data_IF_107995539685
#
_entry.id   IF_107995539685
#
_cell.length_a   1.000
_cell.length_b   1.000
_cell.length_c   1.000
_cell.angle_alpha   90.00
_cell.angle_beta   90.00
_cell.angle_gamma   90.00
#
_symmetry.space_group_name_H-M   'P 1'
#
loop_
_entity.id
_entity.type
_entity.pdbx_description
1 polymer ?
#
# COMPACT_ATOMS: atom_id res chain seq x y z
N UNK A 1 -15.52 -16.92 -18.72
CA UNK A 1 -15.74 -15.59 -17.69
C UNK A 1 -15.19 -14.09 -18.62
N UNK A 2 -16.49 -13.16 -18.95
CA UNK A 2 -15.88 -12.37 -19.58
C UNK A 2 -14.68 -11.30 -18.61
N UNK A 3 -13.76 -11.14 -19.28
CA UNK A 3 -12.83 -10.34 -18.34
C UNK A 3 -13.44 -9.34 -17.85
N UNK A 4 -12.89 -8.52 -16.94
CA UNK A 4 -13.24 -7.27 -15.80
C UNK A 4 -12.82 -6.01 -16.89
N UNK A 5 -14.20 -5.15 -16.90
CA UNK A 5 -13.42 -3.88 -17.74
C UNK A 5 -12.69 -2.79 -17.16
N UNK A 6 -12.93 -3.14 -15.39
CA UNK A 6 -11.89 -2.30 -14.71
C UNK A 6 -11.46 -2.86 -13.18
N UNK A 7 -10.48 -2.57 -12.97
CA UNK A 7 -10.10 -3.20 -11.59
C UNK A 7 -8.84 -2.52 -11.55
N UNK A 8 -8.94 -2.43 -9.85
CA UNK A 8 -7.48 -1.75 -9.30
C UNK A 8 -7.47 -2.61 -8.09
N UNK A 9 -6.25 -3.29 -8.24
CA UNK A 9 -5.30 -4.49 -7.47
C UNK A 9 -3.86 -3.50 -7.11
N UNK A 10 -3.85 -4.88 -6.08
CA UNK A 10 -2.49 -4.23 -5.45
C UNK A 10 -1.88 -5.64 -4.79
N UNK A 11 -0.14 -5.58 -4.24
CA UNK A 11 0.39 -6.41 -4.03
C UNK A 11 1.28 -5.76 -2.77
N UNK A 12 1.08 -6.46 -1.83
CA UNK A 12 1.88 -6.00 -0.57
C UNK A 12 3.37 -6.57 -0.69
N UNK A 13 4.06 -5.08 -0.71
CA UNK A 13 5.45 -5.60 -0.84
C UNK A 13 6.54 -5.21 0.70
N UNK A 14 6.16 -5.74 1.82
CA UNK A 14 6.23 -5.47 3.04
C UNK A 14 8.46 -5.41 3.01
N UNK A 15 8.52 -5.95 2.29
CA UNK A 15 10.29 -6.21 2.24
C UNK A 15 10.99 -4.83 1.98
N UNK A 16 10.31 -4.24 1.58
CA UNK A 16 10.80 -2.29 1.24
C UNK A 16 10.61 -1.46 2.14
N UNK A 17 8.92 -1.36 2.35
CA UNK A 17 8.84 -0.64 3.90
C UNK A 17 7.31 -1.21 3.92
N UNK A 18 7.17 -1.57 5.61
CA UNK A 18 5.73 -2.07 6.14
C UNK A 18 4.56 -1.77 5.05
N UNK A 19 3.90 -0.43 4.39
CA UNK A 19 3.35 -0.06 3.97
C UNK A 19 3.37 0.06 2.66
N UNK A 20 4.02 -0.76 2.00
CA UNK A 20 4.55 -0.87 0.64
C UNK A 20 3.60 -1.46 -0.22
N UNK A 21 3.54 -1.40 -1.05
CA UNK A 21 2.77 -1.45 -2.24
C UNK A 21 2.71 -1.92 -4.06
N UNK A 22 2.60 -2.33 -4.43
CA UNK A 22 2.58 -2.49 -5.87
C UNK A 22 1.40 -1.76 -6.37
N UNK A 23 0.74 -1.38 -7.12
CA UNK A 23 -0.29 -0.89 -7.61
C UNK A 23 -0.41 -1.55 -9.12
N UNK A 24 -1.91 -1.88 -9.67
CA UNK A 24 -2.09 -1.69 -10.99
C UNK A 24 -3.68 -1.78 -10.95
N UNK A 25 -3.63 -0.91 -12.16
CA UNK A 25 -4.99 0.03 -12.72
C UNK A 25 -5.52 -0.94 -14.25
N UNK A 26 -6.23 -2.01 -14.00
CA UNK A 26 -6.71 -2.46 -15.58
C UNK A 26 -7.79 -2.28 -15.71
N UNK A 27 -7.66 -1.50 -17.11
CA UNK A 27 -8.68 -1.23 -18.20
C UNK A 27 -8.42 -1.93 -19.02
N UNK A 28 -9.60 -2.84 -19.41
CA UNK A 28 -9.99 -3.95 -20.62
C UNK A 28 -9.10 -4.81 -20.94
N UNK A 29 -8.49 -5.46 -19.51
CA UNK A 29 -7.54 -6.29 -19.20
C UNK A 29 -6.10 -5.25 -19.60
N UNK A 30 -5.97 -4.22 -20.06
CA UNK A 30 -4.32 -3.96 -19.69
C UNK A 30 -3.86 -3.05 -18.73
N UNK A 31 -2.71 -3.60 -17.94
CA UNK A 31 -2.76 -2.26 -16.98
C UNK A 31 -1.71 -1.17 -17.21
N UNK A 32 -2.59 0.26 -17.25
CA UNK A 32 -2.14 1.48 -17.54
C UNK A 32 -1.00 1.55 -16.43
N UNK A 33 -0.84 0.90 -14.92
CA UNK A 33 0.41 1.16 -14.29
C UNK A 33 1.63 0.76 -15.06
N UNK A 34 1.92 0.03 -15.89
CA UNK A 34 2.97 -0.73 -16.65
C UNK A 34 3.83 -0.04 -16.94
N UNK A 35 4.69 0.55 -16.91
CA UNK A 35 5.88 0.86 -16.98
C UNK A 35 7.45 0.61 -17.41
N UNK A 36 8.31 0.66 -18.16
CA UNK A 36 9.77 0.51 -17.95
C UNK A 36 10.76 1.67 -17.96
N UNK A 37 12.13 0.90 -17.24
CA UNK A 37 13.55 1.64 -17.16
C UNK A 37 13.82 1.20 -18.34
N UNK A 38 14.69 2.04 -18.97
CA UNK A 38 15.52 1.26 -20.46
C UNK A 38 15.20 0.06 -20.97
N UNK A 39 13.39 0.39 -21.16
CA UNK A 39 13.56 -0.64 -21.97
C UNK A 39 12.79 -2.25 -21.34
N UNK A 40 13.19 -2.17 -19.91
CA UNK A 40 12.97 -3.48 -19.27
C UNK A 40 11.90 -3.11 -18.45
N UNK A 41 10.72 -3.87 -18.40
CA UNK A 41 9.75 -3.79 -17.38
C UNK A 41 9.41 -3.77 -15.87
N UNK A 42 9.69 -2.61 -15.16
CA UNK A 42 10.21 -2.51 -13.48
C UNK A 42 8.58 -2.53 -13.09
N UNK A 43 9.06 -2.30 -11.70
CA UNK A 43 8.18 -2.12 -10.40
C UNK A 43 8.19 -1.20 -9.23
N UNK A 44 7.34 -0.23 -9.28
CA UNK A 44 7.31 0.63 -7.88
C UNK A 44 6.54 0.25 -6.92
N UNK A 45 6.64 0.57 -5.88
CA UNK A 45 5.74 0.90 -4.62
C UNK A 45 5.78 1.96 -3.84
N UNK A 46 4.46 2.27 -3.62
CA UNK A 46 4.36 3.48 -2.30
C UNK A 46 3.53 3.36 -1.27
N UNK A 47 2.86 3.87 -0.42
CA UNK A 47 2.11 3.85 0.33
C UNK A 47 0.93 4.44 0.07
N UNK A 48 -0.10 2.86 -0.75
CA UNK A 48 -1.48 3.44 -1.06
C UNK A 48 -3.02 3.70 -0.27
N UNK A 49 -2.44 4.35 0.87
CA UNK A 49 -3.36 4.96 1.94
C UNK A 49 -3.68 6.27 1.30
N UNK A 50 -2.39 7.24 0.47
CA UNK A 50 -2.71 8.51 0.17
C UNK A 50 -3.72 8.50 -1.26
N UNK A 51 -3.82 7.39 -2.35
CA UNK A 51 -4.95 6.76 -3.19
C UNK A 51 -6.15 6.35 -2.56
N UNK A 52 -6.03 5.63 -1.43
CA UNK A 52 -7.50 5.77 -0.92
C UNK A 52 -7.96 7.02 -0.10
N UNK A 53 -7.13 7.75 0.43
CA UNK A 53 -8.29 8.84 1.16
C UNK A 53 -8.50 9.65 0.08
N UNK A 54 -7.92 9.69 -1.11
CA UNK A 54 -7.74 10.94 -2.40
C UNK A 54 -9.53 10.24 -2.75
N UNK A 55 -9.67 9.18 -2.87
CA UNK A 55 -10.73 8.61 -3.78
C UNK A 55 -12.08 8.41 -2.46
N UNK A 56 -12.00 8.39 -1.23
CA UNK A 56 -12.53 8.59 0.07
C UNK A 56 -13.30 9.85 -0.02
N UNK A 57 -12.14 10.53 -0.42
CA UNK A 57 -12.47 12.69 -0.19
C UNK A 57 -13.28 12.72 -1.28
N UNK A 58 -12.85 12.00 -3.12
CA UNK A 58 -13.62 12.59 -4.12
C UNK A 58 -14.31 11.88 -4.61
N UNK A 59 -15.03 10.53 -4.54
CA UNK A 59 -16.05 9.72 -5.42
C UNK A 59 -17.17 10.26 -5.03
N UNK A 60 -17.66 11.38 -3.84
CA UNK A 60 -19.04 12.05 -4.32
C UNK A 60 -18.67 13.15 -5.33
N UNK A 61 -17.57 13.51 -6.00
CA UNK A 61 -17.16 14.33 -6.96
C UNK A 61 -17.41 13.92 -8.47
N UNK A 62 -16.81 12.63 -8.31
CA UNK A 62 -16.86 11.76 -9.75
C UNK A 62 -17.59 11.41 -9.51
N UNK A 63 -19.16 10.82 -9.57
CA UNK A 63 -20.34 10.30 -8.98
C UNK A 63 -21.29 11.42 -9.30
N UNK A 64 -21.18 12.57 -9.75
CA UNK A 64 -21.70 13.60 -8.95
C UNK A 64 -21.96 13.69 -10.73
N UNK A 65 -23.51 14.33 -11.26
CA UNK A 65 -23.74 15.03 -12.50
C UNK A 65 -23.28 16.92 -12.71
N UNK A 66 -23.79 17.13 -11.43
CA UNK A 66 -23.44 18.58 -11.19
C UNK A 66 -21.83 19.43 -10.92
N UNK A 67 -21.03 18.20 -10.88
CA UNK A 67 -19.05 18.60 -10.83
C UNK A 67 -18.72 18.48 -12.36
N UNK A 68 -19.50 19.22 -13.21
CA UNK A 68 -18.82 19.61 -14.53
C UNK A 68 -17.72 20.03 -14.62
N UNK A 69 -16.89 20.22 -15.71
CA UNK A 69 -15.44 20.62 -15.73
C UNK A 69 -16.28 22.00 -15.81
N UNK A 70 -15.50 23.05 -15.52
CA UNK A 70 -15.31 24.42 -15.28
C UNK A 70 -16.21 25.15 -16.69
N UNK A 71 -15.42 24.89 -17.52
CA UNK A 71 -15.04 25.70 -18.76
C UNK A 71 -16.00 24.63 -20.13
N UNK A 72 -16.62 25.57 -21.22
CA UNK A 72 -17.03 24.65 -22.15
C UNK A 72 -15.92 24.70 -23.21
N UNK A 73 -15.31 23.38 -22.97
CA UNK A 73 -14.10 22.99 -23.68
C UNK A 73 -14.11 21.96 -24.68
N UNK A 74 -13.84 21.80 -25.98
CA UNK A 74 -14.07 20.41 -26.92
C UNK A 74 -12.24 19.41 -26.78
N UNK A 75 -12.56 18.43 -26.43
CA UNK A 75 -11.83 17.68 -26.11
C UNK A 75 -12.49 16.48 -25.76
N UNK A 76 -11.57 15.17 -26.41
CA UNK A 76 -11.81 13.60 -26.85
C UNK A 76 -12.12 13.08 -25.39
N UNK A 77 -11.65 13.42 -24.07
CA UNK A 77 -11.88 13.03 -22.67
C UNK A 77 -11.41 13.96 -21.67
N UNK A 78 -11.31 13.69 -20.71
CA UNK A 78 -11.22 14.60 -19.32
C UNK A 78 -10.11 15.08 -19.35
N UNK A 79 -8.76 14.49 -19.60
CA UNK A 79 -7.79 14.85 -19.54
C UNK A 79 -7.35 15.44 -20.96
N UNK A 80 -7.79 15.67 -21.86
CA UNK A 80 -7.71 16.73 -22.78
C UNK A 80 -8.48 18.15 -22.87
N UNK A 81 -9.60 17.97 -22.61
CA UNK A 81 -10.72 18.72 -21.86
C UNK A 81 -9.45 19.70 -20.68
N UNK A 82 -9.29 19.12 -20.03
CA UNK A 82 -8.10 19.84 -19.16
C UNK A 82 -6.69 20.42 -19.61
N UNK A 83 -6.52 19.88 -20.69
CA UNK A 83 -4.88 20.41 -21.46
C UNK A 83 -5.03 21.81 -22.14
N UNK A 84 -6.21 21.16 -22.77
CA UNK A 84 -6.80 22.75 -23.70
C UNK A 84 -6.82 23.31 -22.99
N UNK A 85 -8.25 23.37 -22.10
CA UNK A 85 -8.34 24.48 -20.95
C UNK A 85 -7.07 25.39 -20.37
N UNK A 86 -6.46 24.79 -20.13
CA UNK A 86 -4.50 25.40 -19.61
C UNK A 86 -4.22 26.13 -21.02
N UNK A 87 -4.10 25.61 -21.92
CA UNK A 87 -3.29 26.06 -23.36
C UNK A 87 -4.41 27.19 -23.33
N UNK A 88 -5.66 26.92 -23.45
CA UNK A 88 -6.48 28.44 -24.15
C UNK A 88 -6.26 29.61 -22.93
N UNK A 89 -5.85 29.11 -21.73
CA UNK A 89 -6.26 30.42 -20.61
C UNK A 89 -4.40 30.81 -20.92
N UNK A 90 -3.07 30.26 -21.19
CA UNK A 90 -2.60 30.64 -21.73
C UNK A 90 -2.55 31.38 -22.51
N UNK A 91 -2.58 31.18 -23.88
CA UNK A 91 -2.68 31.70 -25.18
C UNK A 91 -3.85 32.69 -24.99
N UNK A 92 -4.64 32.97 -24.39
CA UNK A 92 -5.78 34.31 -23.77
C UNK A 92 -5.30 35.24 -23.31
N UNK A 93 -4.57 34.53 -22.41
CA UNK A 93 -3.75 35.45 -20.87
C UNK A 93 -5.32 35.86 -20.03
N UNK A 94 -5.63 34.58 -19.53
CA UNK A 94 -6.80 34.80 -18.99
C UNK A 94 -6.35 34.78 -17.30
N UNK A 95 -7.47 35.08 -16.41
CA UNK A 95 -6.79 35.79 -15.55
C UNK A 95 -6.73 34.26 -14.39
N UNK A 96 -6.35 34.71 -13.01
CA UNK A 96 -5.80 33.70 -12.24
C UNK A 96 -7.28 32.49 -11.70
N UNK A 97 -8.41 33.11 -11.85
CA UNK A 97 -9.57 32.34 -11.38
C UNK A 97 -9.89 31.33 -12.59
N UNK A 98 -9.29 31.48 -13.68
CA UNK A 98 -9.16 30.61 -14.98
C UNK A 98 -8.82 29.28 -14.27
N UNK A 99 -7.63 29.54 -14.20
CA UNK A 99 -6.79 28.45 -13.79
C UNK A 99 -6.97 27.53 -12.28
N UNK A 100 -7.16 28.31 -11.46
CA UNK A 100 -8.05 27.96 -9.96
C UNK A 100 -8.53 26.91 -10.57
N UNK A 101 -10.27 27.27 -11.00
CA UNK A 101 -11.11 26.84 -11.40
C UNK A 101 -10.95 25.49 -11.93
N UNK A 102 -10.25 25.29 -12.97
CA UNK A 102 -9.57 24.26 -13.57
C UNK A 102 -8.99 23.09 -12.89
N UNK A 103 -7.72 23.72 -11.69
CA UNK A 103 -7.05 23.52 -11.06
C UNK A 103 -7.81 22.18 -9.50
N UNK A 104 -8.95 23.35 -9.01
CA UNK A 104 -9.86 22.47 -8.17
C UNK A 104 -10.62 21.34 -8.82
N UNK A 105 -10.80 21.78 -9.90
CA UNK A 105 -11.78 20.30 -10.60
C UNK A 105 -10.80 19.38 -10.61
N UNK A 106 -9.42 19.87 -11.51
CA UNK A 106 -8.76 18.70 -11.52
C UNK A 106 -7.99 18.06 -9.95
N UNK A 107 -8.02 18.16 -9.20
CA UNK A 107 -7.82 17.65 -7.66
C UNK A 107 -8.67 16.55 -7.36
N UNK A 108 -10.17 17.12 -7.51
CA UNK A 108 -11.67 16.27 -7.26
C UNK A 108 -11.41 15.01 -8.86
N UNK A 109 -10.88 14.97 -9.71
CA UNK A 109 -10.94 14.14 -10.46
C UNK A 109 -9.68 13.38 -11.50
N UNK A 110 -8.43 14.55 -10.95
CA UNK A 110 -7.14 13.40 -11.32
C UNK A 110 -6.42 12.90 -10.23
N UNK A 111 -6.30 11.24 -10.01
CA UNK A 111 -5.48 10.82 -9.30
C UNK A 111 -4.33 11.45 -8.71
N UNK A 112 -3.85 11.92 -9.68
CA UNK A 112 -2.18 12.48 -9.38
C UNK A 112 -2.42 13.66 -8.01
N UNK A 113 -3.76 13.91 -7.89
CA UNK A 113 -3.82 14.61 -6.50
C UNK A 113 -3.83 14.13 -5.54
N UNK A 114 -3.41 12.52 -5.63
CA UNK A 114 -3.34 11.57 -4.46
C UNK A 114 -1.99 11.89 -3.71
N UNK A 115 -0.73 12.31 -4.42
CA UNK A 115 0.08 12.50 -3.78
C UNK A 115 1.17 11.50 -3.04
N UNK A 116 0.76 10.06 -4.04
CA UNK A 116 1.20 8.93 -3.97
C UNK A 116 2.86 9.22 -4.68
N UNK A 117 3.63 8.25 -4.29
CA UNK A 117 4.90 9.28 -4.02
C UNK A 117 5.95 7.21 -5.24
N UNK A 118 5.25 7.25 -6.08
CA UNK A 118 5.63 6.39 -7.12
C UNK A 118 6.29 6.69 -8.84
N UNK A 119 6.05 5.77 -9.55
CA UNK A 119 5.79 6.53 -11.02
C UNK A 119 4.15 5.28 -11.53
N UNK A 120 3.63 6.27 -12.01
CA UNK A 120 1.93 5.86 -12.01
C UNK A 120 1.69 7.00 -13.12
N UNK A 121 0.45 6.72 -14.17
CA UNK A 121 0.22 7.36 -15.06
C UNK A 121 -0.90 8.17 -14.62
N UNK A 122 -0.89 9.63 -15.49
CA UNK A 122 -2.19 10.26 -14.88
C UNK A 122 -3.68 9.80 -15.22
N UNK A 123 -4.28 9.48 -14.11
CA UNK A 123 -5.99 9.11 -14.32
C UNK A 123 -6.24 10.45 -14.03
N UNK A 124 -7.81 10.00 -14.98
CA UNK A 124 -9.01 11.32 -14.54
C UNK A 124 -10.43 10.49 -14.59
N UNK A 125 -10.85 10.29 -13.83
CA UNK A 125 -12.29 10.08 -13.51
C UNK A 125 -13.30 11.43 -13.68
N UNK A 126 -14.59 11.24 -14.35
CA UNK A 126 -15.25 11.45 -14.48
C UNK A 126 -16.69 11.25 -15.03
N UNK A 127 -17.84 11.57 -14.62
CA UNK A 127 -18.93 11.08 -14.96
C UNK A 127 -19.53 11.60 -16.23
N UNK A 128 -20.03 10.91 -17.06
CA UNK A 128 -21.10 10.66 -18.26
C UNK A 128 -21.81 10.28 -18.85
N UNK A 129 -23.22 10.95 -17.97
CA UNK A 129 -24.47 9.96 -18.07
C UNK A 129 -24.37 9.35 -17.63
N UNK A 130 -24.66 7.69 -18.08
CA UNK A 130 -25.29 6.90 -17.26
C UNK A 130 -23.80 6.10 -16.33
N UNK A 131 -22.14 6.49 -17.02
CA UNK A 131 -21.05 5.58 -17.14
C UNK A 131 -19.73 6.98 -16.62
N UNK A 132 -18.69 6.47 -16.32
CA UNK A 132 -17.69 7.02 -15.31
C UNK A 132 -17.01 6.75 -16.59
N UNK A 133 -16.36 7.67 -17.42
CA UNK A 133 -15.45 8.36 -17.96
C UNK A 133 -14.09 7.77 -17.05
N UNK A 134 -13.37 7.18 -17.83
CA UNK A 134 -11.78 6.83 -17.09
C UNK A 134 -10.71 7.20 -18.14
N UNK A 135 -10.01 7.99 -17.92
CA UNK A 135 -9.18 8.44 -18.95
C UNK A 135 -7.46 8.77 -18.93
N UNK A 136 -6.46 8.41 -19.63
CA UNK A 136 -5.15 8.28 -19.25
C UNK A 136 -4.95 9.16 -19.81
N UNK A 137 -3.33 9.62 -19.43
CA UNK A 137 -2.29 10.71 -20.37
C UNK A 137 -1.01 10.14 -19.66
N UNK A 138 -0.03 9.85 -20.31
CA UNK A 138 1.27 9.73 -19.58
C UNK A 138 2.49 9.42 -20.52
N UNK A 139 2.25 10.80 -21.51
CA UNK A 139 2.66 10.92 -22.93
C UNK A 139 4.00 11.59 -22.19
N UNK A 140 3.95 12.58 -21.19
CA UNK A 140 4.88 13.54 -20.86
C UNK A 140 5.70 13.31 -19.90
N UNK A 141 5.09 11.83 -18.97
CA UNK A 141 5.38 12.14 -17.62
C UNK A 141 6.78 11.10 -17.62
N UNK A 142 7.52 11.63 -16.80
CA UNK A 142 8.93 11.27 -15.90
C UNK A 142 9.64 11.21 -17.46
N UNK A 143 9.43 12.47 -18.60
CA UNK A 143 10.55 12.88 -19.25
C UNK A 143 12.07 13.06 -19.29
N UNK A 144 11.65 13.91 -18.03
CA UNK A 144 13.05 14.78 -17.58
C UNK A 144 13.68 13.96 -16.91
N UNK A 145 13.46 13.02 -16.78
CA UNK A 145 14.73 12.24 -15.75
C UNK A 145 15.67 11.86 -16.47
N UNK A 146 17.10 12.48 -16.58
CA UNK A 146 18.11 12.65 -16.84
C UNK A 146 19.24 11.39 -17.23
N UNK A 147 18.23 10.50 -15.93
CA UNK A 147 19.38 9.33 -15.01
C UNK A 147 18.78 7.78 -16.04
N UNK A 148 17.77 7.95 -16.06
CA UNK A 148 17.16 6.52 -16.93
C UNK A 148 15.82 6.81 -17.89
N UNK A 149 15.28 6.00 -18.45
CA UNK A 149 14.40 6.44 -19.43
C UNK A 149 13.00 5.50 -18.97
N UNK A 150 11.89 6.24 -18.60
CA UNK A 150 10.67 5.78 -18.08
C UNK A 150 10.12 5.99 -19.34
N UNK A 151 9.19 4.87 -19.36
CA UNK A 151 8.21 4.87 -20.48
C UNK A 151 6.48 3.61 -20.18
N UNK A 152 5.77 4.21 -19.69
CA UNK A 152 4.38 3.94 -20.27
C UNK A 152 4.14 2.88 -21.35
N UNK A 153 3.82 1.90 -21.07
CA UNK A 153 3.48 0.25 -22.16
C UNK A 153 2.17 1.00 -22.26
N UNK A 154 1.09 1.57 -21.72
CA UNK A 154 0.00 2.58 -22.10
C UNK A 154 -0.08 4.00 -21.85
N UNK A 155 0.50 4.63 -23.19
CA UNK A 155 0.82 5.86 -22.75
C UNK A 155 -0.10 6.91 -22.79
N UNK A 156 -1.35 6.71 -23.78
CA UNK A 156 -2.66 7.55 -23.28
C UNK A 156 -4.31 6.37 -23.79
N UNK A 157 -5.30 6.61 -23.33
CA UNK A 157 -6.55 6.05 -23.82
C UNK A 157 -7.34 6.69 -22.87
N UNK A 158 -9.29 6.26 -23.03
CA UNK A 158 -9.88 6.37 -22.73
C UNK A 158 -10.61 5.27 -22.32
N UNK A 159 -11.88 4.61 -21.52
CA UNK A 159 -12.82 3.80 -21.63
C UNK A 159 -14.35 4.61 -20.71
N UNK A 160 -15.35 3.64 -20.92
CA UNK A 160 -16.33 4.27 -20.09
C UNK A 160 -16.80 3.44 -19.32
N UNK A 161 -16.73 3.01 -18.05
CA UNK A 161 -17.36 2.06 -16.96
C UNK A 161 -18.92 1.82 -16.46
N UNK A 162 -19.27 1.22 -16.09
CA UNK A 162 -20.64 1.58 -15.16
C UNK A 162 -20.38 1.87 -14.40
N UNK A 163 -21.40 2.49 -14.02
CA UNK A 163 -20.65 3.60 -12.27
C UNK A 163 -21.11 2.68 -11.13
N UNK A 164 -21.85 1.43 -11.34
CA UNK A 164 -21.77 0.19 -10.17
C UNK A 164 -20.37 -0.44 -10.18
N UNK A 165 -20.05 -1.14 -11.57
CA UNK A 165 -18.88 -1.55 -11.42
C UNK A 165 -17.42 -0.75 -11.00
N UNK A 166 -17.53 0.23 -11.38
CA UNK A 166 -16.37 1.56 -10.98
C UNK A 166 -16.86 1.72 -9.36
N UNK A 167 -18.05 1.79 -8.85
CA UNK A 167 -18.00 2.55 -7.33
C UNK A 167 -17.62 1.18 -6.40
N UNK A 168 -18.10 -0.19 -6.91
CA UNK A 168 -17.91 -1.45 -6.18
C UNK A 168 -16.42 -1.54 -6.22
N UNK A 169 -15.41 -1.58 -7.41
CA UNK A 169 -14.12 -1.67 -6.77
C UNK A 169 -13.06 -0.56 -6.25
N UNK A 170 -13.66 0.67 -6.38
CA UNK A 170 -13.21 1.69 -5.83
C UNK A 170 -13.58 1.34 -4.15
N UNK A 171 -14.96 1.49 -3.83
CA UNK A 171 -14.42 0.86 -2.11
C UNK A 171 -14.46 -0.20 -1.76
N UNK A 172 -14.43 -1.33 -2.63
CA UNK A 172 -13.57 -2.36 -2.14
C UNK A 172 -11.88 -2.41 -1.91
N UNK A 173 -11.65 -1.65 -2.79
CA UNK A 173 -9.96 -1.08 -3.39
C UNK A 173 -9.82 -0.78 -1.61
N UNK A 174 -10.24 1.08 -1.31
CA UNK A 174 -10.41 1.84 0.07
C UNK A 174 -10.52 1.22 1.16
N UNK A 175 -11.63 0.05 1.48
CA UNK A 175 -11.74 -1.16 2.21
C UNK A 175 -10.37 -1.79 2.48
N UNK A 176 -9.78 -2.16 1.22
CA UNK A 176 -8.73 -3.42 2.12
C UNK A 176 -7.32 -2.35 2.28
N UNK A 177 -6.90 -1.10 1.47
CA UNK A 177 -6.11 -0.33 2.30
C UNK A 177 -6.17 -0.11 3.40
N UNK A 178 -7.25 0.48 3.95
CA UNK A 178 -7.20 0.96 5.33
C UNK A 178 -7.58 -0.24 6.00
N UNK A 179 -7.93 -1.34 6.07
CA UNK A 179 -7.53 -1.65 7.05
C UNK A 179 -6.35 -2.68 6.85
N UNK A 180 -5.80 -2.65 5.86
CA UNK A 180 -4.20 -3.24 6.24
C UNK A 180 -3.54 -2.21 6.78
N UNK A 181 -3.38 -1.18 6.37
CA UNK A 181 -2.66 0.19 7.23
C UNK A 181 -3.18 0.19 8.79
N UNK A 182 -4.36 0.03 8.83
CA UNK A 182 -4.91 -0.04 10.68
C UNK A 182 -4.04 -0.87 11.22
N UNK A 183 -4.02 -1.75 10.44
CA UNK A 183 -3.10 -3.32 11.06
C UNK A 183 -1.76 -3.25 11.40
N UNK A 184 -1.12 -2.42 10.10
CA UNK A 184 0.20 -1.49 9.88
C UNK A 184 0.23 -1.08 11.68
N UNK A 185 -0.23 0.13 10.97
CA UNK A 185 -0.25 1.26 12.26
C UNK A 185 -0.48 0.78 14.00
N UNK A 186 -1.49 0.15 14.33
CA UNK A 186 -1.43 -0.43 15.58
C UNK A 186 -0.41 -1.69 15.88
N UNK A 187 0.39 -2.55 15.14
CA UNK A 187 1.60 -3.21 15.50
C UNK A 187 2.47 -2.24 15.64
N UNK A 188 2.64 -1.30 14.67
CA UNK A 188 4.02 -0.08 14.73
C UNK A 188 3.92 0.80 15.69
N UNK A 189 2.97 1.40 16.10
CA UNK A 189 3.16 2.03 17.18
C UNK A 189 2.68 1.24 18.62
N UNK A 190 2.86 0.23 19.05
CA UNK A 190 3.05 -0.36 20.39
C UNK A 190 4.64 -1.03 19.88
N UNK A 191 4.95 -1.50 19.07
CA UNK A 191 6.71 -0.89 19.17
C UNK A 191 7.61 0.23 19.31
N UNK A 192 6.54 0.97 19.12
CA UNK A 192 7.49 2.42 19.20
C UNK A 192 6.94 3.41 20.28
N UNK A 193 7.02 2.61 21.66
CA UNK A 193 6.67 3.59 21.80
C UNK A 193 8.24 4.19 23.11
N UNK A 194 8.46 5.38 22.11
CA UNK A 194 9.72 5.79 22.48
C UNK A 194 11.29 6.05 22.47
N UNK A 195 11.59 5.49 21.47
CA UNK A 195 13.09 5.38 20.54
C UNK A 195 13.01 4.76 19.73
N UNK A 196 13.44 5.61 18.70
CA UNK A 196 13.62 5.51 17.26
C UNK A 196 14.33 4.77 17.05
N UNK A 197 14.85 3.10 17.02
CA UNK A 197 15.34 2.09 15.91
C UNK A 197 14.98 2.39 14.54
N UNK A 198 16.29 2.85 14.40
CA UNK A 198 16.85 2.99 12.19
C UNK A 198 15.73 1.68 11.55
N UNK A 199 14.95 2.20 10.70
CA UNK A 199 14.56 1.28 9.79
C UNK A 199 15.39 0.75 8.89
N UNK A 200 16.45 1.67 8.75
CA UNK A 200 17.74 0.50 7.98
C UNK A 200 17.93 -0.54 7.81
N UNK A 201 17.85 -0.87 9.35
CA UNK A 201 18.50 -2.38 9.78
C UNK A 201 17.31 -3.52 9.23
N UNK A 202 16.01 -3.01 8.80
CA UNK A 202 14.83 -3.63 8.34
C UNK A 202 14.87 -4.00 6.84
N UNK A 203 16.01 -3.52 6.06
CA UNK A 203 15.61 -3.41 5.03
C UNK A 203 16.93 -4.16 4.02
N UNK A 204 18.07 -4.76 4.76
CA UNK A 204 18.64 -5.59 3.81
C UNK A 204 18.03 -6.98 2.86
N UNK A 205 17.75 -6.64 1.76
CA UNK A 205 17.45 -8.08 1.14
C UNK A 205 18.60 -9.20 1.51
N UNK A 206 17.81 -9.78 2.33
CA UNK A 206 18.47 -11.56 2.05
C UNK A 206 17.74 -11.96 1.02
N UNK A 207 19.08 -12.60 0.29
CA UNK A 207 18.22 -13.40 -0.45
C UNK A 207 17.05 -14.50 0.06
N UNK A 208 16.34 -14.89 -0.23
CA UNK A 208 15.18 -15.58 -0.07
C UNK A 208 16.07 -17.41 0.12
N UNK A 209 15.90 -17.55 1.92
CA UNK A 209 17.08 -18.97 2.14
C UNK A 209 15.51 -19.88 2.16
N UNK A 210 15.55 -20.56 1.63
CA UNK A 210 14.80 -22.34 1.66
C UNK A 210 14.24 -22.39 2.72
N UNK A 211 14.85 -21.95 4.09
CA UNK A 211 13.85 -22.27 5.38
C UNK A 211 13.15 -20.81 5.72
N UNK A 212 12.90 -19.73 4.85
CA UNK A 212 12.00 -18.75 4.73
C UNK A 212 10.56 -19.34 4.12
N UNK A 213 10.96 -19.97 2.79
CA UNK A 213 10.23 -20.31 1.79
C UNK A 213 9.64 -21.31 2.23
N UNK A 214 9.98 -22.74 3.31
CA UNK A 214 10.08 -23.51 3.65
C UNK A 214 8.42 -22.97 4.83
N UNK A 215 8.83 -22.12 5.55
CA UNK A 215 8.51 -21.90 6.87
C UNK A 215 6.95 -21.42 6.20
N UNK A 216 6.84 -20.39 4.78
CA UNK A 216 5.68 -19.53 4.67
C UNK A 216 4.76 -20.87 3.76
N UNK A 217 5.16 -21.77 3.37
CA UNK A 217 4.91 -22.87 2.27
C UNK A 217 3.51 -23.45 3.53
N UNK A 218 4.11 -23.89 4.25
CA UNK A 218 3.71 -24.36 5.47
C UNK A 218 2.81 -23.76 6.27
N UNK A 219 2.76 -21.96 6.24
CA UNK A 219 1.71 -21.19 6.79
C UNK A 219 0.55 -21.27 5.78
N UNK A 220 0.87 -20.95 4.72
CA UNK A 220 0.02 -20.73 3.18
C UNK A 220 -0.87 -22.15 2.84
N UNK A 221 -0.31 -23.12 3.57
CA UNK A 221 -0.93 -24.45 3.35
C UNK A 221 -2.18 -24.76 4.10
N UNK A 222 -1.89 -23.94 5.61
CA UNK A 222 -3.22 -23.50 5.86
C UNK A 222 -4.07 -22.34 5.52
N UNK A 223 -4.17 -22.10 4.25
CA UNK A 223 -5.07 -21.23 3.32
C UNK A 223 -4.99 -19.66 3.53
N UNK A 224 -3.60 -19.08 3.32
CA UNK A 224 -2.76 -17.94 3.91
C UNK A 224 -2.45 -17.75 2.29
N UNK A 225 -2.45 -16.55 1.52
CA UNK A 225 -1.52 -16.38 0.85
C UNK A 225 -0.60 -15.09 0.75
N UNK A 226 0.27 -15.73 1.96
CA UNK A 226 1.13 -14.62 2.02
C UNK A 226 2.96 -14.86 1.12
N UNK A 227 3.31 -13.53 0.50
CA UNK A 227 4.47 -14.06 -0.25
C UNK A 227 6.12 -13.69 0.30
N UNK A 228 5.81 -13.03 1.09
CA UNK A 228 7.19 -12.66 2.28
C UNK A 228 6.93 -13.09 4.02
N UNK A 229 7.83 -13.33 4.68
CA UNK A 229 7.23 -13.67 5.75
C UNK A 229 7.07 -12.22 6.92
N UNK A 230 7.35 -11.17 5.75
CA UNK A 230 7.01 -9.61 6.51
C UNK A 230 5.47 -9.59 5.91
N UNK A 231 4.93 -10.06 5.37
CA UNK A 231 3.49 -10.23 5.56
C UNK A 231 2.89 -10.62 6.64
N UNK A 232 3.34 -11.53 7.35
CA UNK A 232 3.19 -11.80 9.00
C UNK A 232 2.83 -10.92 9.71
N UNK A 233 3.45 -9.32 9.88
CA UNK A 233 2.94 -7.88 10.65
C UNK A 233 1.37 -8.20 10.13
N UNK A 234 0.32 -8.91 9.23
CA UNK A 234 -0.77 -9.24 9.07
C UNK A 234 -1.97 -9.93 9.75
N UNK A 235 -1.09 -10.55 10.84
CA UNK A 235 -2.04 -11.69 11.14
C UNK A 235 -2.79 -10.88 12.47
N UNK A 236 -3.84 -11.67 12.68
CA UNK A 236 -4.89 -10.88 13.42
C UNK A 236 -5.33 -12.16 14.40
N UNK A 237 -6.23 -12.38 15.63
CA UNK A 237 -6.60 -13.22 16.44
C UNK A 237 -7.12 -13.91 15.85
N UNK A 238 -7.68 -14.05 14.74
CA UNK A 238 -8.45 -15.55 13.88
C UNK A 238 -7.17 -16.37 13.17
N UNK A 239 -5.83 -16.19 13.55
CA UNK A 239 -4.74 -16.44 12.76
C UNK A 239 -4.00 -17.40 13.79
N UNK A 240 -4.24 -18.18 14.53
CA UNK A 240 -3.98 -18.41 15.73
C UNK A 240 -3.62 -19.97 15.28
N UNK A 241 -3.83 -20.10 14.10
CA UNK A 241 -3.90 -21.69 13.89
C UNK A 241 -1.75 -21.82 12.74
N UNK A 242 -1.86 -20.74 12.88
CA UNK A 242 -0.28 -20.68 12.66
C UNK A 242 0.60 -20.38 13.78
N UNK A 243 0.56 -20.45 14.96
CA UNK A 243 1.03 -20.47 16.61
C UNK A 243 2.30 -21.72 16.24
N UNK A 244 1.55 -23.36 15.84
CA UNK A 244 2.37 -24.62 15.87
C UNK A 244 3.61 -24.54 14.82
N UNK A 245 3.30 -23.60 13.33
CA UNK A 245 4.22 -22.79 12.68
C UNK A 245 5.45 -22.95 13.18
N UNK A 246 5.19 -21.73 13.72
CA UNK A 246 5.89 -20.55 14.56
C UNK A 246 6.92 -21.13 15.52
N UNK A 247 6.38 -22.12 16.13
CA UNK A 247 6.95 -23.10 17.46
C UNK A 247 7.98 -23.75 16.93
N UNK A 248 8.02 -24.26 15.72
CA UNK A 248 8.45 -25.63 14.95
C UNK A 248 9.71 -25.14 14.19
N UNK A 249 9.96 -23.76 13.97
CA UNK A 249 11.12 -22.90 12.71
C UNK A 249 10.95 -21.64 13.79
N UNK A 250 10.78 -20.71 14.50
CA UNK A 250 11.67 -19.72 15.17
C UNK A 250 13.00 -19.95 15.62
N UNK A 251 13.34 -20.98 17.31
CA UNK A 251 14.97 -21.65 17.15
C UNK A 251 15.68 -21.38 15.66
N UNK A 252 15.15 -21.45 14.15
CA UNK A 252 15.71 -22.11 12.99
C UNK A 252 16.18 -20.91 12.37
N UNK A 253 15.45 -19.54 13.07
CA UNK A 253 15.85 -18.77 11.74
C UNK A 253 17.31 -18.15 12.96
N UNK A 254 18.15 -17.30 12.24
CA UNK A 254 18.63 -16.06 12.85
C UNK A 254 18.47 -15.08 13.18
N UNK A 255 19.03 -14.45 14.59
CA UNK A 255 18.74 -13.26 15.00
C UNK A 255 17.97 -12.45 14.57
N UNK A 256 18.57 -11.27 13.41
CA UNK A 256 17.77 -10.64 12.94
C UNK A 256 16.34 -10.89 11.77
N UNK A 257 16.12 -12.41 11.50
CA UNK A 257 14.74 -12.78 11.22
C UNK A 257 13.68 -13.45 12.38
N UNK A 258 14.58 -14.02 13.62
CA UNK A 258 13.83 -14.05 14.68
C UNK A 258 13.19 -12.80 15.18
N UNK A 259 14.35 -11.83 15.16
CA UNK A 259 13.40 -10.27 15.94
C UNK A 259 12.19 -9.81 15.28
N UNK A 260 11.63 -10.25 13.87
CA UNK A 260 11.10 -9.96 13.00
C UNK A 260 9.42 -10.52 13.52
N UNK A 261 9.70 -11.97 13.31
CA UNK A 261 8.92 -13.32 13.58
C UNK A 261 8.23 -12.97 15.10
N UNK A 262 9.01 -12.88 16.19
CA UNK A 262 8.60 -12.31 17.51
C UNK A 262 7.59 -10.81 17.68
N UNK A 263 8.22 -10.13 16.61
CA UNK A 263 7.26 -8.67 16.35
C UNK A 263 5.87 -9.33 16.31
N UNK A 264 5.67 -10.35 14.99
CA UNK A 264 4.39 -10.33 14.53
C UNK A 264 3.38 -11.33 15.12
N UNK A 265 4.23 -12.01 16.53
CA UNK A 265 3.77 -12.63 16.66
C UNK A 265 2.99 -12.10 18.41
N UNK A 266 3.05 -10.54 18.11
CA UNK A 266 2.20 -9.49 18.76
C UNK A 266 1.04 -9.65 18.50
N UNK A 267 0.34 -10.50 18.66
CA UNK A 267 -1.14 -10.13 18.17
C UNK A 267 -1.89 -10.37 19.35
N UNK A 268 -3.31 -9.29 19.86
CA UNK A 268 -4.03 -9.69 21.02
C UNK A 268 -4.69 -11.22 20.83
N UNK A 269 -4.43 -11.71 21.82
CA UNK A 269 -5.13 -13.25 22.31
C UNK A 269 -4.16 -14.07 21.27
N UNK A 270 -3.11 -14.16 21.49
CA UNK A 270 -2.24 -15.30 21.10
C UNK A 270 -1.49 -15.94 22.33
N UNK A 271 -2.61 -16.19 23.57
CA UNK A 271 -2.16 -16.08 24.82
C UNK A 271 -0.80 -17.74 25.15
N UNK A 272 -1.24 -18.78 23.91
CA UNK A 272 -0.49 -19.66 23.75
C UNK A 272 0.92 -19.68 22.91
N UNK A 273 1.49 -18.42 22.45
CA UNK A 273 2.71 -18.34 22.81
C UNK A 273 3.40 -17.59 23.69
N UNK A 274 2.99 -17.44 24.26
CA UNK A 274 3.42 -16.73 26.00
C UNK A 274 4.93 -17.51 26.05
N UNK A 275 4.42 -19.00 26.59
CA UNK A 275 5.32 -19.41 26.99
C UNK A 275 6.56 -19.19 25.93
N UNK A 276 6.61 -19.29 25.28
CA UNK A 276 7.60 -19.53 23.88
C UNK A 276 8.35 -18.40 24.41
N UNK A 277 7.58 -17.16 24.09
CA UNK A 277 8.14 -16.26 24.00
C UNK A 277 8.95 -15.78 25.80
N UNK A 278 8.37 -15.84 26.64
CA UNK A 278 8.84 -15.99 27.89
C UNK A 278 10.46 -16.91 28.28
N UNK A 279 10.75 -18.10 27.33
CA UNK A 279 11.79 -19.01 27.02
C UNK A 279 12.57 -18.35 26.21
N UNK A 280 12.15 -17.56 25.34
CA UNK A 280 12.97 -16.54 24.14
C UNK A 280 13.86 -15.64 24.88
N UNK A 281 13.13 -14.88 26.07
CA UNK A 281 13.88 -13.68 26.80
C UNK A 281 15.03 -14.01 27.59
N UNK A 282 14.08 -15.19 28.62
CA UNK A 282 15.02 -15.62 29.06
C UNK A 282 16.82 -16.27 29.07
N UNK A 283 16.84 -16.84 27.75
CA UNK A 283 17.76 -17.65 26.93
C UNK A 283 18.32 -16.82 26.32
N UNK A 284 17.92 -15.71 25.63
CA UNK A 284 18.90 -14.47 24.59
C UNK A 284 19.54 -13.50 25.41
N UNK A 285 20.53 -13.01 24.88
CA UNK A 285 21.09 -11.90 26.01
C UNK A 285 21.17 -10.88 25.14
N UNK A 286 20.62 -10.67 23.82
CA UNK A 286 20.07 -9.47 22.96
C UNK A 286 19.13 -8.76 23.00
N UNK A 287 19.67 -7.83 24.09
CA UNK A 287 18.44 -6.48 23.87
C UNK A 287 17.60 -5.88 23.07
N UNK A 288 17.83 -6.17 21.75
CA UNK A 288 17.06 -5.43 20.70
C UNK A 288 15.63 -6.69 20.72
N UNK A 289 16.48 -8.11 20.38
CA UNK A 289 15.42 -9.29 20.31
C UNK A 289 14.69 -9.04 21.94
N UNK A 290 14.89 -8.75 22.96
CA UNK A 290 14.38 -8.92 24.48
C UNK A 290 13.22 -7.89 24.04
N UNK A 291 13.59 -7.00 23.66
CA UNK A 291 12.56 -5.59 23.58
C UNK A 291 11.56 -6.19 22.74
N UNK A 292 11.93 -6.40 21.44
CA UNK A 292 11.09 -7.11 20.10
C UNK A 292 9.81 -8.33 20.84
N UNK A 293 10.68 -9.19 22.49
CA UNK A 293 9.41 -10.12 22.68
C UNK A 293 8.59 -9.00 23.59
N UNK A 294 9.27 -8.05 24.83
CA UNK A 294 8.69 -7.65 25.78
C UNK A 294 7.21 -6.89 25.27
N UNK A 295 7.60 -6.06 23.64
CA UNK A 295 6.37 -5.57 23.27
C UNK A 295 5.37 -6.44 22.78
N UNK A 296 5.73 -7.70 22.16
CA UNK A 296 5.04 -8.31 21.45
C UNK A 296 4.04 -9.11 22.51
N UNK A 297 4.31 -9.55 23.76
CA UNK A 297 3.78 -9.47 25.29
C UNK A 297 2.88 -8.87 25.46
N UNK A 298 3.14 -6.97 25.38
CA UNK A 298 2.33 -6.14 25.75
C UNK A 298 1.12 -6.15 24.64
N UNK A 299 1.42 -6.44 23.36
CA UNK A 299 0.13 -6.56 22.21
C UNK A 299 -0.67 -7.67 22.29
N UNK A 300 -0.17 -8.82 23.06
CA UNK A 300 -1.03 -9.92 23.70
C UNK A 300 -1.88 -9.69 24.75
N UNK A 301 -2.11 -8.51 25.09
CA UNK A 301 -2.38 -7.95 26.33
C UNK A 301 -2.10 -8.77 27.72
N UNK A 302 -0.60 -8.92 27.85
CA UNK A 302 0.10 -9.28 29.14
C UNK A 302 0.48 -8.30 29.61
N UNK A 303 0.22 -7.05 30.21
CA UNK A 303 0.93 -5.54 30.33
C UNK A 303 1.68 -6.38 31.73
N UNK A 304 0.92 -6.57 32.65
CA UNK A 304 1.91 -7.26 33.89
C UNK A 304 3.18 -7.90 33.81
N UNK A 305 3.85 -9.09 32.80
CA UNK A 305 4.34 -9.88 32.23
C UNK A 305 5.40 -9.25 31.32
N UNK A 306 4.85 -8.06 30.57
CA UNK A 306 5.62 -7.43 30.32
C UNK A 306 6.14 -6.47 30.91
N UNK A 307 5.25 -5.93 31.82
CA UNK A 307 6.32 -4.50 32.92
C UNK A 307 7.15 -5.19 33.76
N UNK A 308 7.54 -6.47 34.12
CA UNK A 308 8.34 -7.35 34.51
C UNK A 308 9.24 -7.36 33.73
N UNK A 309 9.30 -7.97 32.85
CA UNK A 309 10.31 -8.02 31.84
C UNK A 309 10.96 -6.60 31.44
N UNK A 310 10.52 -5.72 31.13
CA UNK A 310 10.59 -4.48 30.87
C UNK A 310 11.63 -3.83 32.24
N UNK A 311 11.55 -4.11 33.28
CA UNK A 311 12.07 -3.72 34.51
C UNK A 311 13.31 -4.58 34.67
N UNK A 312 13.27 -5.59 33.81
CA UNK A 312 14.48 -6.48 34.43
C UNK A 312 16.15 -5.71 33.45
N UNK A 313 15.22 -5.34 31.91
CA UNK A 313 15.94 -5.14 30.79
C UNK A 313 16.69 -3.64 31.97
N UNK A 314 16.06 -2.59 32.06
CA UNK A 314 16.65 -1.47 32.70
C UNK A 314 17.19 -1.68 33.92
N UNK A 315 17.40 -2.67 34.62
CA UNK A 315 18.39 -2.15 35.63
C UNK A 315 19.46 -2.86 35.33
N UNK A 316 19.85 -3.33 33.67
CA UNK A 316 21.74 -3.78 33.21
C UNK A 316 21.44 -2.38 32.03
#
# INVERSE_FOLDING_TARGET
MKSKKFSINFIHRPEIFYEAFELELKIEGKNICEFTVDGKIEKDTANLIFLSDWFENNLKFILSEEDKFPYKIKGNCGIEIREKAYEMGNNNHEEIEWFEKIHEWSERHLWTFSGIEMVYPDVMFRKINDKIEVSWDSTNKYRDNMTYKIEFTSLKGKSFIKIEEFKKEILKFIKKIKKIYKIITDKIKSIFYGEYFNSEYLYMREERNNLQENFLKEINNLGYNFNTIYDLILLEKKHKNVIPIFKKYLKLFDLDTRKNLVRFLGVKGFDEIIPLLENEFLENVDKEYRISIVNSLRLIENDEIAKDYLKKLMKI
#
